data_IF_982957824991
#
_entry.id   IF_982957824991
#
_cell.length_a   1.000
_cell.length_b   1.000
_cell.length_c   1.000
_cell.angle_alpha   90.00
_cell.angle_beta   90.00
_cell.angle_gamma   90.00
#
_symmetry.space_group_name_H-M   'P 1'
#
loop_
_entity.id
_entity.type
_entity.pdbx_description
1 polymer ?
#
# COMPACT_ATOMS: atom_id res chain seq x y z
N UNK A 1 -1.57 -19.50 -7.29
CA UNK A 1 -3.02 -18.50 -6.54
C UNK A 1 -3.72 -17.87 -7.21
N UNK A 2 -4.62 -17.12 -6.95
CA UNK A 2 -5.47 -16.29 -7.31
C UNK A 2 -4.41 -15.41 -7.86
N UNK A 3 -4.13 -14.58 -7.60
CA UNK A 3 -3.41 -13.62 -8.28
C UNK A 3 -2.19 -13.74 -9.35
N UNK A 4 -1.23 -15.02 -8.99
CA UNK A 4 -0.74 -16.03 -10.25
C UNK A 4 -1.48 -15.76 -11.51
N UNK A 5 -2.47 -16.42 -11.17
CA UNK A 5 -3.67 -16.99 -12.66
C UNK A 5 -4.07 -15.30 -13.06
N UNK A 6 -4.09 -14.14 -12.60
CA UNK A 6 -3.61 -12.84 -12.86
C UNK A 6 -3.09 -11.97 -13.82
N UNK A 7 -1.26 -12.67 -13.56
CA UNK A 7 -0.38 -12.48 -13.61
C UNK A 7 -0.03 -13.43 -14.76
N UNK A 8 -0.56 -14.25 -15.11
CA UNK A 8 -1.05 -14.85 -16.45
C UNK A 8 -1.63 -14.85 -17.44
N UNK A 9 -2.64 -13.97 -17.03
CA UNK A 9 -3.82 -13.68 -18.22
C UNK A 9 -3.34 -12.40 -19.05
N UNK A 10 -4.02 -12.16 -20.08
CA UNK A 10 -3.67 -11.36 -20.73
C UNK A 10 -4.96 -9.77 -20.25
N UNK A 11 -4.42 -8.80 -19.76
CA UNK A 11 -5.32 -7.85 -18.68
C UNK A 11 -6.69 -7.54 -19.50
N UNK A 12 -6.88 -8.03 -20.76
CA UNK A 12 -8.24 -7.67 -21.30
C UNK A 12 -9.27 -9.10 -20.89
N UNK A 13 -8.65 -9.93 -20.67
CA UNK A 13 -9.72 -10.87 -20.07
C UNK A 13 -9.76 -10.83 -18.76
N UNK A 14 -9.40 -10.32 -17.68
CA UNK A 14 -9.36 -9.92 -16.51
C UNK A 14 -10.47 -9.11 -15.81
N UNK A 15 -11.52 -9.34 -15.57
CA UNK A 15 -12.87 -8.52 -15.15
C UNK A 15 -12.65 -6.95 -14.48
N UNK A 16 -12.90 -6.05 -15.30
CA UNK A 16 -12.58 -4.74 -15.10
C UNK A 16 -13.55 -4.06 -13.52
N UNK A 17 -14.10 -5.35 -12.64
CA UNK A 17 -14.23 -5.20 -10.99
C UNK A 17 -12.98 -5.25 -10.27
N UNK A 18 -12.31 -6.03 -11.20
CA UNK A 18 -10.94 -6.72 -10.35
C UNK A 18 -9.85 -5.85 -11.12
N UNK A 19 -9.35 -5.21 -12.40
CA UNK A 19 -8.40 -4.70 -13.03
C UNK A 19 -8.97 -3.33 -12.49
N UNK A 20 -8.14 -2.73 -12.03
CA UNK A 20 -8.21 -1.24 -12.10
C UNK A 20 -6.88 -0.65 -13.68
N UNK A 21 -6.32 -1.14 -13.18
CA UNK A 21 -5.29 -1.13 -15.22
C UNK A 21 -4.39 -1.66 -15.34
N UNK A 22 -3.55 -1.83 -16.06
CA UNK A 22 -2.40 -2.80 -16.65
C UNK A 22 -1.50 -1.95 -17.12
N UNK A 23 -0.43 -2.31 -16.89
CA UNK A 23 1.02 -1.51 -17.65
C UNK A 23 1.72 -2.60 -18.47
N UNK A 24 2.95 -2.26 -19.03
CA UNK A 24 3.67 -3.39 -19.25
C UNK A 24 3.76 -3.92 -18.46
N UNK A 25 4.65 -4.04 -17.39
CA UNK A 25 5.23 -4.54 -16.69
C UNK A 25 4.28 -5.42 -15.40
N UNK A 26 3.73 -4.93 -15.06
CA UNK A 26 2.27 -4.70 -13.62
C UNK A 26 1.03 -4.80 -14.29
N UNK A 27 0.32 -5.34 -13.16
CA UNK A 27 -1.27 -5.36 -13.17
C UNK A 27 -1.43 -4.80 -11.99
N UNK A 28 -1.89 -3.55 -11.69
CA UNK A 28 -2.98 -2.57 -10.55
C UNK A 28 -4.59 -3.13 -10.46
N UNK A 29 -4.23 -4.06 -9.74
CA UNK A 29 -5.67 -4.87 -8.53
C UNK A 29 -6.76 -4.33 -7.81
N UNK A 30 -7.44 -4.21 -7.97
CA UNK A 30 -8.69 -3.69 -6.52
C UNK A 30 -7.96 -5.34 -5.48
N UNK A 31 -8.05 -5.39 -4.58
CA UNK A 31 -7.71 -6.29 -2.98
C UNK A 31 -9.49 -6.30 -2.48
N UNK A 32 -9.80 -7.41 -2.99
CA UNK A 32 -10.99 -7.94 -2.67
C UNK A 32 -11.27 -8.00 -0.97
N UNK A 33 -10.66 -7.97 -0.35
CA UNK A 33 -10.65 -8.10 0.96
C UNK A 33 -10.01 -6.74 1.39
N UNK A 34 -10.27 -5.43 0.86
CA UNK A 34 -9.56 -4.61 1.53
C UNK A 34 -9.05 -4.58 3.04
N UNK A 35 -7.97 -3.89 3.46
CA UNK A 35 -8.36 -3.17 4.71
C UNK A 35 -7.82 -1.87 5.28
N UNK A 36 -8.18 -1.17 4.15
CA UNK A 36 -8.72 0.72 4.26
C UNK A 36 -9.57 1.04 3.26
N UNK A 37 -10.22 2.33 3.06
CA UNK A 37 -10.97 2.56 2.09
C UNK A 37 -10.51 2.32 0.55
N UNK A 38 -9.29 2.72 0.61
CA UNK A 38 -8.22 2.64 -0.93
C UNK A 38 -7.48 1.27 -0.12
N UNK A 39 -7.21 0.29 -1.27
CA UNK A 39 -6.44 -1.09 -1.14
C UNK A 39 -6.45 -1.55 -2.23
N UNK A 40 -4.92 -1.40 -2.95
CA UNK A 40 -4.97 -2.47 -4.48
C UNK A 40 -3.40 -2.59 -4.49
N UNK A 41 -3.72 -3.73 -4.82
CA UNK A 41 -2.27 -4.40 -5.25
C UNK A 41 -1.40 -4.07 -6.74
N UNK A 42 -0.37 -4.09 -6.77
CA UNK A 42 0.14 -4.11 -8.02
C UNK A 42 1.03 -5.23 -7.47
N UNK A 43 0.47 -6.31 -9.47
CA UNK A 43 1.64 -7.51 -9.03
C UNK A 43 2.10 -7.69 -10.20
N UNK A 44 3.43 -7.87 -10.82
CA UNK A 44 4.50 -8.22 -11.89
C UNK A 44 3.47 -8.90 -12.56
N UNK A 45 3.42 -9.13 -14.32
CA UNK A 45 3.56 -9.64 -14.90
C UNK A 45 4.39 -10.85 -15.15
N UNK A 46 3.74 -12.02 -15.35
CA UNK A 46 4.79 -13.33 -15.96
C UNK A 46 5.19 -13.14 -17.20
N UNK A 47 6.51 -12.88 -17.27
CA UNK A 47 7.47 -12.55 -18.84
C UNK A 47 8.43 -13.93 -18.57
N UNK A 48 8.21 -15.04 -19.06
CA UNK A 48 9.46 -16.24 -19.34
C UNK A 48 10.62 -14.99 -20.27
N UNK A 49 12.13 -15.73 -20.30
CA UNK A 49 12.47 -16.94 -19.13
C UNK A 49 12.34 -15.61 -17.83
N UNK A 50 12.67 -14.64 -17.41
CA UNK A 50 13.28 -13.69 -16.42
C UNK A 50 12.14 -14.09 -15.23
N UNK A 51 11.15 -13.44 -15.37
CA UNK A 51 10.13 -13.48 -14.53
C UNK A 51 8.90 -14.42 -14.87
N UNK A 52 9.45 -15.76 -14.28
CA UNK A 52 8.29 -16.91 -14.08
C UNK A 52 7.31 -17.20 -12.50
N UNK A 53 6.40 -17.54 -13.13
CA UNK A 53 5.78 -17.97 -11.77
C UNK A 53 6.49 -18.38 -10.36
N UNK A 54 7.20 -18.99 -11.22
CA UNK A 54 8.02 -20.22 -10.00
C UNK A 54 9.61 -18.40 -9.13
N UNK A 55 9.62 -17.47 -10.21
CA UNK A 55 10.52 -17.00 -9.37
C UNK A 55 9.86 -15.54 -8.81
N UNK A 56 8.57 -15.45 -9.51
CA UNK A 56 7.78 -14.74 -8.67
C UNK A 56 6.85 -14.66 -7.12
N UNK A 57 7.34 -15.69 -7.17
CA UNK A 57 6.44 -16.97 -6.12
C UNK A 57 6.31 -16.10 -4.61
N UNK A 58 7.40 -15.60 -4.09
CA UNK A 58 7.44 -14.26 -3.15
C UNK A 58 8.68 -13.42 -2.96
N UNK A 59 8.65 -12.37 -2.27
CA UNK A 59 9.81 -11.45 -2.32
C UNK A 59 10.99 -12.20 -2.03
N UNK A 60 11.07 -13.60 -0.96
CA UNK A 60 12.48 -14.16 -0.70
C UNK A 60 13.05 -14.84 -1.90
N UNK A 61 12.21 -15.62 -2.89
CA UNK A 61 12.36 -16.30 -4.03
C UNK A 61 12.95 -15.02 -5.43
N UNK A 62 12.27 -13.91 -5.56
CA UNK A 62 12.56 -12.53 -6.06
C UNK A 62 14.04 -12.71 -5.93
N UNK A 63 14.20 -11.85 -4.57
CA UNK A 63 15.52 -11.67 -4.47
C UNK A 63 16.70 -12.59 -4.08
N UNK A 64 16.40 -13.92 -3.59
CA UNK A 64 17.45 -14.91 -4.19
C UNK A 64 17.81 -15.24 -6.08
N UNK A 65 17.58 -14.54 -6.34
CA UNK A 65 17.38 -14.86 -7.75
C UNK A 65 18.52 -13.85 -8.65
N UNK A 66 18.64 -13.35 -9.30
CA UNK A 66 19.32 -12.29 -9.98
C UNK A 66 19.22 -10.71 -9.51
N UNK A 67 20.23 -9.99 -8.55
CA UNK A 67 19.74 -8.72 -8.28
C UNK A 67 19.47 -7.74 -8.80
N UNK A 68 19.98 -7.59 -10.19
CA UNK A 68 19.72 -6.58 -10.89
C UNK A 68 18.49 -6.85 -11.37
N UNK A 69 17.53 -7.67 -12.12
CA UNK A 69 16.57 -7.65 -12.32
C UNK A 69 15.43 -7.84 -11.23
N UNK A 70 15.53 -8.07 -10.01
CA UNK A 70 14.82 -8.19 -8.60
C UNK A 70 14.43 -6.72 -8.59
N UNK A 71 15.67 -5.69 -8.88
CA UNK A 71 15.62 -4.30 -8.65
C UNK A 71 15.24 -3.95 -9.80
N UNK A 72 15.29 -3.97 -10.53
CA UNK A 72 14.04 -3.61 -12.19
C UNK A 72 13.12 -4.01 -12.06
N UNK A 73 12.77 -4.72 -11.07
CA UNK A 73 10.71 -5.13 -11.25
C UNK A 73 10.20 -4.39 -9.99
N UNK A 74 10.97 -4.26 -8.84
CA UNK A 74 10.77 -3.52 -7.75
C UNK A 74 10.50 -1.79 -8.14
N UNK A 75 11.74 -1.22 -9.24
CA UNK A 75 11.68 -0.12 -9.64
C UNK A 75 10.74 0.54 -10.42
N UNK A 76 10.33 -0.93 -11.32
CA UNK A 76 9.00 -0.59 -12.41
C UNK A 76 7.41 -0.63 -11.29
N UNK A 77 7.47 -1.26 -10.25
CA UNK A 77 6.26 -1.31 -9.04
C UNK A 77 6.46 0.12 -8.21
N UNK A 78 7.36 0.70 -8.31
CA UNK A 78 7.37 2.16 -7.67
C UNK A 78 6.92 2.72 -8.46
N UNK A 79 7.41 2.71 -9.96
CA UNK A 79 6.95 3.59 -10.77
C UNK A 79 5.38 3.55 -10.76
N UNK A 80 4.71 2.53 -10.93
CA UNK A 80 3.49 2.78 -11.30
C UNK A 80 2.59 2.62 -9.56
N UNK A 81 3.38 2.93 -8.98
CA UNK A 81 2.94 2.92 -7.37
C UNK A 81 2.37 4.53 -7.27
N UNK A 82 3.88 5.03 -7.72
CA UNK A 82 3.97 6.91 -7.97
C UNK A 82 2.30 7.32 -8.63
N UNK A 83 2.22 6.43 -10.45
CA UNK A 83 0.95 7.09 -10.81
C UNK A 83 -0.10 6.46 -9.89
N UNK A 84 -0.54 4.90 -9.41
CA UNK A 84 -1.54 5.08 -8.19
C UNK A 84 -1.77 6.01 -7.58
N UNK A 85 -0.71 6.36 -6.83
CA UNK A 85 -1.40 7.28 -5.59
C UNK A 85 -1.69 8.90 -6.28
N UNK A 86 -1.03 9.37 -6.80
CA UNK A 86 -2.12 10.15 -8.06
C UNK A 86 -3.60 9.95 -8.22
N UNK A 87 -4.12 8.75 -8.51
CA UNK A 87 -5.38 8.41 -8.84
C UNK A 87 -6.03 8.68 -7.73
N UNK A 88 -5.16 7.88 -6.68
CA UNK A 88 -6.15 7.60 -5.12
C UNK A 88 -6.17 9.04 -4.86
N UNK A 89 -5.11 9.82 -5.04
CA UNK A 89 -5.18 11.29 -4.14
C UNK A 89 -6.68 12.24 -5.54
N UNK A 90 -6.82 12.58 -6.46
CA UNK A 90 -7.50 12.33 -7.22
C UNK A 90 -9.10 11.89 -6.30
N UNK A 91 -9.34 10.58 -6.53
CA UNK A 91 -10.46 9.96 -5.86
C UNK A 91 -10.47 10.59 -4.57
N UNK A 92 -9.52 10.67 -3.56
CA UNK A 92 -9.82 11.05 -2.35
C UNK A 92 -10.32 12.67 -2.16
N UNK A 93 -9.91 13.85 -3.02
CA UNK A 93 -9.97 14.76 -3.20
C UNK A 93 -11.66 15.19 -4.26
N UNK A 94 -12.01 14.19 -4.79
CA UNK A 94 -13.24 13.81 -5.64
C UNK A 94 -14.68 13.36 -4.61
N UNK A 95 -14.17 12.08 -3.56
CA UNK A 95 -15.09 12.05 -3.09
C UNK A 95 -15.43 12.41 -1.39
N UNK A 96 -14.19 12.44 -1.03
CA UNK A 96 -13.75 12.98 0.14
C UNK A 96 -13.55 14.53 0.66
N UNK A 97 -13.14 15.14 -0.05
CA UNK A 97 -12.73 16.63 -0.29
C UNK A 97 -11.58 16.91 0.37
N UNK A 98 -10.30 15.95 0.91
CA UNK A 98 -8.91 16.30 1.04
C UNK A 98 -8.45 14.73 1.35
N UNK A 99 -7.32 15.22 1.10
CA UNK A 99 -6.11 14.10 1.27
C UNK A 99 -5.47 13.63 2.23
N UNK A 100 -5.44 11.95 2.50
CA UNK A 100 -4.91 11.39 3.86
C UNK A 100 -3.33 10.83 3.05
N UNK A 101 -2.60 10.17 3.94
CA UNK A 101 -1.42 9.41 3.90
C UNK A 101 -1.67 8.41 3.68
N UNK A 102 -0.82 7.80 2.48
CA UNK A 102 -0.95 6.89 1.45
C UNK A 102 0.27 5.42 1.84
N UNK A 103 0.06 4.32 2.23
CA UNK A 103 1.72 3.97 2.54
C UNK A 103 1.84 2.55 1.62
N UNK A 104 2.79 2.28 0.80
CA UNK A 104 3.21 1.57 -0.46
C UNK A 104 4.04 0.49 0.44
N UNK A 105 4.03 -1.04 0.33
CA UNK A 105 4.97 -1.73 0.64
C UNK A 105 4.62 -3.32 0.74
N UNK A 106 5.45 -4.51 1.38
CA UNK A 106 5.13 -5.81 1.35
C UNK A 106 4.76 -6.43 2.40
N UNK A 107 4.23 -7.37 2.55
CA UNK A 107 4.10 -8.41 3.30
C UNK A 107 5.44 -8.62 3.70
N UNK A 108 6.59 -8.54 5.09
CA UNK A 108 7.74 -9.56 5.08
C UNK A 108 7.24 -11.08 4.52
N UNK A 109 6.19 -12.00 5.29
CA UNK A 109 5.46 -13.00 4.75
C UNK A 109 3.97 -12.80 4.02
N UNK A 110 4.09 -12.69 2.77
CA UNK A 110 3.16 -13.23 2.35
C UNK A 110 2.08 -14.22 2.20
N UNK A 111 0.68 -13.46 2.30
CA UNK A 111 -0.43 -14.03 2.45
C UNK A 111 -1.00 -15.46 1.21
N UNK A 112 -0.66 -14.93 0.00
CA UNK A 112 -0.68 -15.58 -1.05
C UNK A 112 0.72 -15.56 -1.59
N UNK A 113 0.50 -16.54 -1.92
CA UNK A 113 1.91 -16.87 -3.24
C UNK A 113 1.65 -15.88 -4.50
N UNK A 114 2.38 -14.89 -5.60
CA UNK A 114 2.77 -14.10 -6.29
C UNK A 114 3.33 -12.69 -5.71
N UNK A 115 3.99 -12.37 -6.23
CA UNK A 115 4.73 -10.75 -5.27
C UNK A 115 3.95 -9.79 -5.39
N UNK A 116 3.65 -8.97 -4.75
CA UNK A 116 2.35 -7.79 -4.60
C UNK A 116 2.37 -6.75 -4.06
N UNK A 117 3.05 -5.72 -4.02
CA UNK A 117 3.09 -4.26 -3.08
C UNK A 117 1.51 -4.12 -3.42
N UNK A 118 1.65 -3.73 -2.05
CA UNK A 118 0.21 -3.16 -1.30
C UNK A 118 0.54 -1.50 -1.73
N UNK A 119 -0.85 -0.57 -1.98
CA UNK A 119 -0.38 0.60 -2.42
C UNK A 119 -1.98 0.49 -1.33
N UNK A 120 -2.01 0.99 -0.07
CA UNK A 120 -3.26 1.28 1.18
C UNK A 120 -3.08 2.29 1.38
N UNK A 121 -4.58 2.84 1.04
CA UNK A 121 -4.28 4.61 2.22
C UNK A 121 -4.66 4.03 3.78
N UNK A 122 -3.53 4.87 4.58
CA UNK A 122 -3.55 4.97 5.95
C UNK A 122 -4.46 4.77 6.59
N UNK A 123 -6.28 5.41 6.89
CA UNK A 123 -7.35 5.49 7.66
C UNK A 123 -7.93 3.58 8.23
N UNK A 124 -7.42 2.98 7.56
CA UNK A 124 -7.64 1.15 7.97
C UNK A 124 -8.89 1.12 8.19
N UNK A 125 -10.01 1.63 7.77
CA UNK A 125 -11.00 1.75 7.67
C UNK A 125 -11.94 0.60 6.51
N UNK A 126 -12.05 -0.32 7.44
CA UNK A 126 -12.66 -1.45 6.48
C UNK A 126 -13.65 -2.42 7.29
N UNK A 127 -14.69 -3.12 6.41
CA UNK A 127 -15.30 -4.12 7.38
C UNK A 127 -14.40 -5.39 7.06
N UNK A 128 -13.95 -5.64 6.22
CA UNK A 128 -12.75 -6.68 6.35
C UNK A 128 -11.43 -6.60 7.12
N UNK A 129 -11.25 -5.60 7.44
CA UNK A 129 -10.15 -5.30 9.33
C UNK A 129 -10.68 -6.13 10.22
N UNK A 130 -10.79 -7.25 10.12
CA UNK A 130 -11.86 -8.25 11.28
C UNK A 130 -10.89 -8.79 12.21
N UNK A 131 -9.75 -9.21 12.35
CA UNK A 131 -8.52 -9.74 12.84
C UNK A 131 -7.68 -9.31 13.28
N UNK A 132 -6.66 -9.88 14.67
CA UNK A 132 -5.45 -8.72 15.08
C UNK A 132 -4.41 -9.38 13.85
N UNK A 133 -4.22 -10.39 13.06
CA UNK A 133 -3.22 -10.74 12.07
C UNK A 133 -3.46 -9.45 11.31
N UNK A 134 -4.34 -9.60 10.49
CA UNK A 134 -5.22 -8.36 9.71
C UNK A 134 -4.50 -6.62 9.97
N UNK A 135 -4.86 -6.57 11.29
CA UNK A 135 -4.50 -4.89 11.96
C UNK A 135 -2.51 -5.17 11.90
N UNK A 136 -2.15 -6.11 12.36
CA UNK A 136 -0.68 -6.40 13.26
C UNK A 136 -0.06 -6.18 11.80
N UNK A 137 -0.82 -7.13 10.47
CA UNK A 137 0.33 -7.26 8.96
C UNK A 137 0.62 -5.86 8.38
N UNK A 138 -0.13 -4.74 8.54
CA UNK A 138 -0.30 -3.48 8.06
C UNK A 138 0.42 -2.22 8.97
N UNK A 139 0.46 -2.70 10.34
CA UNK A 139 0.81 -1.46 10.98
C UNK A 139 1.98 -0.95 10.70
N UNK A 140 2.33 0.21 10.57
CA UNK A 140 3.89 0.50 9.72
C UNK A 140 4.38 0.60 10.53
N UNK A 141 4.71 0.37 11.99
CA UNK A 141 5.80 0.20 12.81
C UNK A 141 6.44 -1.14 13.08
N UNK A 142 5.56 -1.87 12.98
CA UNK A 142 5.16 -3.73 13.54
C UNK A 142 6.47 -4.06 12.82
N UNK A 143 6.86 -3.66 11.72
CA UNK A 143 7.99 -4.48 10.91
C UNK A 143 7.59 -5.61 10.01
N UNK A 144 6.39 -6.04 9.98
CA UNK A 144 5.74 -7.26 9.16
C UNK A 144 5.30 -6.33 8.04
N UNK A 145 5.37 -5.30 8.08
CA UNK A 145 4.61 -4.57 6.82
C UNK A 145 6.55 -3.62 6.29
N UNK A 146 6.68 -4.03 5.59
CA UNK A 146 8.08 -3.26 4.84
C UNK A 146 8.06 -2.27 3.76
N UNK A 147 8.26 -0.93 3.96
CA UNK A 147 8.20 -0.38 3.16
C UNK A 147 8.91 -0.27 1.86
N UNK A 148 7.88 0.52 0.73
CA UNK A 148 8.79 0.49 -0.59
C UNK A 148 9.88 0.94 -0.46
N UNK A 149 10.03 2.35 -0.06
CA UNK A 149 11.37 2.73 0.34
C UNK A 149 12.77 1.78 0.76
N UNK A 150 11.88 1.24 2.67
CA UNK A 150 13.23 0.67 2.89
C UNK A 150 13.91 -0.81 2.03
N UNK A 151 12.90 -1.30 0.96
CA UNK A 151 13.14 -2.36 -0.06
C UNK A 151 14.25 -1.99 -0.76
N UNK A 152 13.94 -0.73 -1.34
CA UNK A 152 14.96 0.42 -1.89
C UNK A 152 16.39 0.08 -1.79
N UNK A 153 16.26 0.92 -0.04
CA UNK A 153 17.63 0.77 0.33
C UNK A 153 18.63 -0.58 0.71
N UNK A 154 17.68 -1.58 0.49
CA UNK A 154 18.83 -2.75 0.68
C UNK A 154 19.15 -3.34 -0.85
N UNK A 155 18.85 -2.82 -2.01
CA UNK A 155 19.62 -2.94 -3.16
C UNK A 155 20.67 -2.27 -3.07
N UNK A 156 21.19 -1.26 -2.40
CA UNK A 156 22.38 -0.35 -1.95
C UNK A 156 23.07 -0.74 -0.72
N UNK A 157 22.90 -1.51 0.08
CA UNK A 157 22.87 -1.90 1.26
C UNK A 157 24.37 -3.00 0.79
N UNK A 158 25.87 -2.78 1.76
CA UNK A 158 26.65 -3.89 1.43
C UNK A 158 26.14 -5.25 1.40
N UNK A 159 26.83 -6.42 1.39
CA UNK A 159 26.35 -7.76 0.81
C UNK A 159 26.05 -8.60 2.01
N UNK A 160 26.33 -8.26 3.22
CA UNK A 160 26.06 -8.52 4.20
C UNK A 160 24.75 -8.67 4.97
N UNK A 161 24.46 -7.29 5.01
CA UNK A 161 23.14 -6.48 4.83
C UNK A 161 21.90 -7.21 4.25
N UNK A 162 22.42 -6.91 2.74
CA UNK A 162 21.28 -7.60 1.59
C UNK A 162 20.90 -8.95 2.06
N UNK A 163 22.08 -9.83 2.32
CA UNK A 163 21.98 -11.12 2.69
C UNK A 163 20.88 -11.07 4.09
N UNK A 164 21.37 -10.46 4.81
CA UNK A 164 20.17 -10.67 6.00
C UNK A 164 19.02 -10.27 5.53
N UNK A 165 18.68 -9.12 5.03
CA UNK A 165 17.20 -8.52 4.83
C UNK A 165 16.39 -9.60 4.13
N UNK A 166 17.04 -10.23 3.26
CA UNK A 166 16.51 -11.08 2.15
C UNK A 166 16.01 -12.37 2.37
N UNK A 167 16.15 -12.68 3.92
CA UNK A 167 16.01 -13.75 4.47
C UNK A 167 14.61 -14.11 4.79
N UNK A 168 14.11 -12.66 5.12
CA UNK A 168 12.60 -12.92 5.09
C UNK A 168 12.41 -13.77 5.78
N UNK A 169 12.82 -14.36 7.34
CA UNK A 169 12.58 -15.82 7.45
C UNK A 169 11.22 -15.69 8.33
N UNK A 170 10.27 -16.68 7.77
CA UNK A 170 8.75 -16.70 8.54
C UNK A 170 9.07 -16.53 9.91
N UNK A 171 9.85 -17.55 10.81
CA UNK A 171 10.24 -17.53 12.46
C UNK A 171 10.60 -15.92 12.98
N UNK A 172 11.09 -15.05 12.64
CA UNK A 172 11.23 -14.17 13.09
C UNK A 172 9.78 -13.07 12.56
N UNK A 173 9.01 -13.03 11.57
CA UNK A 173 8.35 -12.00 11.30
C UNK A 173 6.46 -12.36 11.68
N UNK A 174 6.17 -13.91 11.87
CA UNK A 174 5.23 -14.46 12.08
C UNK A 174 4.84 -14.02 13.72
N UNK A 175 5.49 -14.20 14.67
CA UNK A 175 5.62 -13.75 15.87
C UNK A 175 4.86 -12.16 16.09
N UNK A 176 5.50 -11.63 15.32
CA UNK A 176 5.06 -10.07 15.08
C UNK A 176 3.52 -10.14 15.03
N UNK A 177 2.80 -10.92 14.45
CA UNK A 177 1.21 -10.48 14.20
C UNK A 177 0.46 -11.48 15.52
N UNK A 178 1.26 -11.85 16.15
CA UNK A 178 0.43 -11.93 17.35
C UNK A 178 0.14 -10.81 18.49
N UNK A 179 1.51 -9.91 18.46
CA UNK A 179 1.65 -8.45 19.23
C UNK A 179 0.51 -8.36 19.54
N UNK A 180 0.22 -7.56 20.91
CA UNK A 180 -0.48 -6.72 21.27
C UNK A 180 -1.07 -5.50 19.89
N UNK A 181 -2.71 -5.29 20.61
CA UNK A 181 -3.16 -3.76 19.82
C UNK A 181 -3.11 -2.91 20.06
N UNK A 182 -1.78 -2.42 19.34
CA UNK A 182 -1.29 -0.61 19.33
C UNK A 182 -2.08 -0.51 18.73
N UNK A 183 -2.50 1.01 18.59
CA UNK A 183 -3.06 2.02 17.59
C UNK A 183 -1.31 2.93 17.13
N UNK A 184 -1.52 2.73 15.83
CA UNK A 184 -0.43 3.32 14.95
C UNK A 184 0.09 5.00 15.02
N UNK A 185 -1.47 5.62 15.31
CA UNK A 185 -1.24 6.89 15.71
C UNK A 185 -0.95 7.44 17.14
N UNK A 186 -1.58 6.97 18.41
CA UNK A 186 -1.30 7.41 19.89
C UNK A 186 -0.63 5.98 20.71
N UNK A 187 -0.15 4.83 19.66
CA UNK A 187 -0.01 4.11 20.72
C UNK A 187 -0.79 3.70 22.40
N UNK A 188 -1.82 3.99 21.79
CA UNK A 188 -2.76 2.76 22.61
C UNK A 188 -2.72 1.53 22.84
N UNK A 189 -2.96 0.57 23.78
CA UNK A 189 -2.97 -0.18 23.67
C UNK A 189 -4.97 -1.04 23.96
N UNK A 190 -5.12 -2.27 23.17
CA UNK A 190 -6.70 -2.49 22.87
C UNK A 190 -6.51 -4.18 23.18
N UNK A 191 -7.38 -4.22 24.09
CA UNK A 191 -7.73 -6.07 24.41
C UNK A 191 -7.67 -6.77 23.04
N UNK A 192 -8.97 -6.22 22.17
CA UNK A 192 -9.71 -6.88 21.01
C UNK A 192 -10.10 -5.69 19.73
N UNK A 193 -10.31 -6.19 18.67
CA UNK A 193 -9.87 -5.75 17.76
C UNK A 193 -11.35 -4.70 17.49
N UNK A 194 -12.82 -5.42 18.43
CA UNK A 194 -14.03 -3.87 17.95
C UNK A 194 -13.37 -2.80 19.03
N UNK A 195 -12.51 -2.81 20.26
CA UNK A 195 -12.35 -1.64 21.01
C UNK A 195 -11.59 -0.78 19.75
N UNK A 196 -10.26 -1.32 19.22
CA UNK A 196 -9.45 -0.88 18.36
C UNK A 196 -9.94 -0.50 16.97
N UNK A 197 -10.97 -0.71 16.59
CA UNK A 197 -11.47 -0.51 15.29
C UNK A 197 -12.40 1.08 15.67
N UNK A 198 -13.45 0.47 16.98
CA UNK A 198 -13.71 1.36 17.53
C UNK A 198 -12.97 3.15 17.47
N UNK A 199 -11.68 3.00 18.09
CA UNK A 199 -11.01 3.87 18.45
C UNK A 199 -10.35 4.55 17.10
N UNK A 200 -9.67 3.58 16.18
CA UNK A 200 -8.83 4.05 14.60
C UNK A 200 -10.37 4.75 14.10
N UNK A 201 -11.72 4.82 13.75
CA UNK A 201 -12.43 5.29 14.00
C UNK A 201 -12.54 6.88 14.12
N UNK A 202 -12.81 6.86 15.47
CA UNK A 202 -12.62 8.40 16.42
C UNK A 202 -11.23 8.92 15.86
N UNK A 203 -10.62 8.54 15.42
CA UNK A 203 -9.20 9.36 14.45
C UNK A 203 -9.40 9.36 13.24
N UNK A 204 -9.98 8.14 12.13
CA UNK A 204 -10.74 9.01 10.84
C UNK A 204 -11.94 9.92 11.42
N UNK A 205 -12.50 10.38 11.74
CA UNK A 205 -13.48 11.20 11.83
C UNK A 205 -13.03 12.16 12.58
N UNK A 206 -11.53 12.74 13.45
CA UNK A 206 -11.12 14.04 13.72
C UNK A 206 -10.12 14.40 12.40
N UNK A 207 -9.92 13.00 11.70
CA UNK A 207 -8.58 13.80 11.15
C UNK A 207 -9.45 14.14 9.35
N UNK A 208 -10.85 12.95 9.14
CA UNK A 208 -11.36 14.10 8.61
C UNK A 208 -12.24 15.15 8.20
N UNK A 209 -12.45 15.55 9.72
CA UNK A 209 -13.21 16.90 9.70
C UNK A 209 -12.13 18.36 9.53
N UNK A 210 -10.57 17.67 10.43
CA UNK A 210 -9.54 18.46 10.20
C UNK A 210 -9.69 18.72 8.50
N UNK A 211 -9.53 17.79 8.08
CA UNK A 211 -8.73 17.80 6.22
C UNK A 211 -9.83 18.38 5.75
N UNK A 212 -11.37 18.33 5.71
CA UNK A 212 -12.47 18.95 5.32
C UNK A 212 -12.24 20.62 5.88
N UNK A 213 -12.17 21.08 6.71
CA UNK A 213 -12.09 22.41 7.13
C UNK A 213 -10.71 23.06 6.50
N UNK A 214 -10.08 22.59 6.77
CA UNK A 214 -8.29 22.90 5.71
C UNK A 214 -8.53 22.82 4.27
N UNK A 215 -9.50 22.69 3.85
CA UNK A 215 -10.03 22.99 2.05
C UNK A 215 -10.87 23.55 1.87
N UNK A 216 -11.69 23.87 2.90
CA UNK A 216 -12.82 25.13 2.70
C UNK A 216 -11.97 26.27 3.20
N UNK A 217 -11.23 26.14 3.94
CA UNK A 217 -10.28 27.37 4.61
C UNK A 217 -9.00 27.88 3.06
N UNK A 218 -8.74 26.82 2.61
CA UNK A 218 -7.88 27.43 1.37
C UNK A 218 -8.72 27.65 0.34
N UNK A 219 -9.81 27.24 0.14
CA UNK A 219 -11.03 27.86 -1.01
C UNK A 219 -11.04 29.06 -0.84
N UNK A 220 -11.69 29.56 0.59
CA UNK A 220 -11.85 31.04 1.15
C UNK A 220 -10.94 31.98 0.90
N UNK A 221 -9.49 31.58 0.86
CA UNK A 221 -8.36 32.13 0.70
C UNK A 221 -7.88 32.53 -0.59
N UNK A 222 -8.36 31.51 -1.51
CA UNK A 222 -8.05 31.41 -2.84
C UNK A 222 -9.12 32.97 -3.89
N UNK A 223 -10.26 32.16 -3.42
CA UNK A 223 -11.71 32.77 -3.89
C UNK A 223 -11.21 34.62 -3.40
N UNK A 224 -11.35 35.00 -1.96
CA UNK A 224 -10.77 36.81 -1.31
C UNK A 224 -9.24 37.22 -2.40
N UNK A 225 -8.06 36.08 -2.33
CA UNK A 225 -7.33 36.70 -3.44
C UNK A 225 -7.74 37.03 -5.04
N UNK A 226 -8.30 35.93 -5.79
CA UNK A 226 -8.90 36.38 -6.92
C UNK A 226 -9.71 37.36 -7.31
N UNK A 227 -10.67 37.75 -6.26
CA UNK A 227 -11.52 38.92 -6.21
C UNK A 227 -10.38 40.35 -5.77
N UNK A 228 -9.46 40.16 -4.67
CA UNK A 228 -8.85 40.97 -4.58
C UNK A 228 -7.97 41.66 -6.11
N UNK A 229 -8.11 40.58 -6.78
CA UNK A 229 -6.88 41.32 -7.70
C UNK A 229 -7.68 41.76 -9.13
N UNK A 230 -9.34 41.48 -9.36
CA UNK A 230 -9.71 41.43 -10.22
C UNK A 230 -10.40 43.01 -9.97
N UNK A 231 -10.52 43.41 -8.70
CA UNK A 231 -10.51 45.01 -8.47
C UNK A 231 -9.04 45.87 -8.35
N UNK A 232 -8.33 45.25 -8.90
CA UNK A 232 -6.99 45.99 -9.01
C UNK A 232 -6.66 45.93 -10.21
N UNK A 233 -7.78 45.72 -11.70
CA UNK A 233 -7.19 45.43 -13.10
C UNK A 233 -8.53 46.61 -13.26
N UNK A 234 -9.32 46.54 -12.53
CA UNK A 234 -10.80 47.59 -12.60
C UNK A 234 -10.62 48.94 -12.05
#
# INVERSE_FOLDING_TARGET
>A
TVLQRYAEMDPEQIPKAILFYATEHNLVIFDRYNKSIFHLLIIPRTRPPHYTAARLKNLRTLFQGDKQRAKELIDHMKEDSEELIKKIEEWMLKSYKFKWDVWVGFHAVQSLDHVHLHVISADMQSEHLKNKKHYNSFHPKLGFFIHLDDILDWFEAVPSVWRKNIELNPAFFEPLLKKDLECYHCYEEFRNMPQLTKHLKEHWEKLKAAGIAKMQRKKMIEDAMQAAKEKEEE
#
